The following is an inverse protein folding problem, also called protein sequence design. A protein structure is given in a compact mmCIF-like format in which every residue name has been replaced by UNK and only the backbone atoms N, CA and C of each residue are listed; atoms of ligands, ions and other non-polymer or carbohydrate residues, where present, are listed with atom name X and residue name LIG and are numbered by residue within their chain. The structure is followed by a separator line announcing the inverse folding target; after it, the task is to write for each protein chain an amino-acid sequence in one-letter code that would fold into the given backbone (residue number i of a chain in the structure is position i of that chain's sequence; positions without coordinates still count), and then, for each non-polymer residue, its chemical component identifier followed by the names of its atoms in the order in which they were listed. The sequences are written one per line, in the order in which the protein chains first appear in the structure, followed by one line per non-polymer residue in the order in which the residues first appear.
data_IF_754479609664
#
_entry.id   IF_754479609664
#
_cell.length_a   1.000
_cell.length_b   1.000
_cell.length_c   1.000
_cell.angle_alpha   90.00
_cell.angle_beta   90.00
_cell.angle_gamma   90.00
#
_symmetry.space_group_name_H-M   'P 1'
#
loop_
_entity.id
_entity.type
_entity.pdbx_description
1 polymer ?
#
# COMPACT_ATOMS: atom_id res chain seq x y z
N UNK A 1 19.53 -24.90 39.56
CA UNK A 1 18.33 -25.66 39.23
C UNK A 1 16.99 -24.98 39.40
N UNK A 2 15.69 -24.46 38.79
CA UNK A 2 14.61 -24.21 38.69
C UNK A 2 13.87 -23.73 37.91
N UNK A 3 12.99 -24.83 37.32
CA UNK A 3 12.26 -24.65 35.90
C UNK A 3 11.02 -24.27 36.35
N UNK A 4 10.97 -22.64 35.58
CA UNK A 4 9.73 -22.14 35.77
C UNK A 4 9.66 -22.46 34.03
N UNK A 5 7.66 -23.16 34.83
CA UNK A 5 6.80 -23.44 33.80
C UNK A 5 5.30 -21.92 33.21
N UNK A 6 5.38 -21.49 31.90
CA UNK A 6 4.84 -20.45 31.53
C UNK A 6 3.70 -21.26 31.68
N UNK A 7 2.74 -20.96 32.25
CA UNK A 7 1.51 -20.85 32.35
C UNK A 7 0.51 -20.16 30.91
N UNK A 8 0.08 -20.99 29.97
CA UNK A 8 -0.38 -20.09 29.02
C UNK A 8 -1.82 -19.46 29.31
N UNK A 9 -1.78 -18.05 28.88
CA UNK A 9 -3.08 -17.17 29.63
C UNK A 9 -4.31 -17.40 28.44
N UNK A 10 -5.52 -17.96 29.22
CA UNK A 10 -6.44 -17.82 28.62
C UNK A 10 -7.08 -17.11 27.82
N UNK A 11 -7.45 -16.87 26.64
CA UNK A 11 -8.19 -15.78 25.68
C UNK A 11 -9.95 -15.69 25.95
N UNK A 12 -9.79 -14.62 26.66
CA UNK A 12 -10.87 -13.76 26.84
C UNK A 12 -12.27 -13.78 25.70
N UNK A 13 -13.12 -14.39 25.26
CA UNK A 13 -14.12 -14.55 24.70
C UNK A 13 -14.85 -13.40 24.45
N UNK A 14 -14.92 -12.51 23.51
CA UNK A 14 -15.94 -11.25 23.33
C UNK A 14 -17.55 -11.58 23.72
N UNK A 15 -18.58 -11.46 24.59
CA UNK A 15 -19.92 -11.67 24.72
C UNK A 15 -20.37 -11.46 23.52
N UNK A 16 -21.84 -12.14 23.22
CA UNK A 16 -22.57 -12.21 22.08
C UNK A 16 -23.50 -11.20 21.98
N UNK A 17 -23.05 -10.41 21.13
CA UNK A 17 -24.10 -9.59 20.27
C UNK A 17 -25.52 -10.58 20.00
N UNK A 18 -26.55 -9.49 21.21
CA UNK A 18 -27.95 -9.69 20.83
C UNK A 18 -28.47 -9.90 19.38
N UNK A 19 -29.45 -10.80 18.74
CA UNK A 19 -29.99 -10.30 17.65
C UNK A 19 -31.70 -9.48 18.35
N UNK A 20 -32.00 -8.27 17.76
CA UNK A 20 -32.75 -7.58 17.72
C UNK A 20 -33.16 -7.58 16.50
N UNK A 21 -34.86 -8.52 16.66
CA UNK A 21 -36.11 -8.71 16.11
C UNK A 21 -37.32 -7.32 15.55
N UNK A 22 -36.81 -7.10 14.54
CA UNK A 22 -37.30 -5.83 14.07
C UNK A 22 -38.80 -6.52 13.75
N UNK A 23 -40.32 -6.70 14.18
CA UNK A 23 -41.52 -7.12 13.74
C UNK A 23 -41.67 -5.88 13.37
N UNK A 24 -42.65 -5.84 11.96
CA UNK A 24 -43.44 -5.17 11.42
C UNK A 24 -44.19 -4.41 12.31
N UNK A 25 -45.05 -3.29 11.85
CA UNK A 25 -46.24 -2.25 12.11
C UNK A 25 -46.67 -2.01 10.75
N UNK A 26 -47.39 -2.53 10.14
CA UNK A 26 -48.64 -1.59 9.52
C UNK A 26 -49.51 -0.89 9.86
N UNK A 27 -49.45 0.35 9.49
CA UNK A 27 -51.25 0.89 9.31
C UNK A 27 -51.13 2.25 8.39
N UNK A 28 -51.84 1.95 7.59
CA UNK A 28 -52.67 2.98 6.80
C UNK A 28 -53.11 4.25 7.60
N UNK A 29 -53.41 5.54 6.48
CA UNK A 29 -54.30 6.25 6.41
C UNK A 29 -53.97 7.68 5.50
N UNK A 30 -54.54 7.41 4.33
CA UNK A 30 -54.95 8.18 3.42
C UNK A 30 -55.30 9.94 3.93
N UNK A 31 -55.53 10.83 2.72
CA UNK A 31 -56.03 11.75 2.39
C UNK A 31 -54.97 13.20 3.21
N UNK A 32 -54.05 14.16 2.04
CA UNK A 32 -54.91 15.44 2.06
C UNK A 32 -54.25 16.21 0.68
N UNK A 33 -55.10 16.06 -0.47
CA UNK A 33 -54.90 16.96 -1.79
C UNK A 33 -54.42 18.38 -1.00
N UNK A 34 -53.34 19.06 -1.57
CA UNK A 34 -53.08 20.63 -1.61
C UNK A 34 -52.33 20.67 -2.56
N UNK A 35 -52.16 21.37 -4.03
CA UNK A 35 -51.76 21.34 -4.91
C UNK A 35 -51.00 23.11 -4.97
N UNK A 36 -49.68 22.97 -4.50
CA UNK A 36 -49.20 24.22 -4.80
C UNK A 36 -48.11 24.04 -6.03
N UNK A 37 -48.29 24.34 -7.24
CA UNK A 37 -47.46 25.12 -8.27
C UNK A 37 -46.53 26.02 -7.79
N UNK A 38 -44.97 25.46 -7.43
CA UNK A 38 -44.19 26.41 -7.75
C UNK A 38 -43.02 25.91 -8.81
N UNK A 39 -42.97 26.75 -9.90
CA UNK A 39 -42.05 26.44 -10.83
C UNK A 39 -40.75 26.35 -10.06
N UNK A 40 -39.91 25.41 -10.50
CA UNK A 40 -38.50 24.97 -10.55
C UNK A 40 -37.74 25.84 -11.42
N UNK A 41 -36.92 26.52 -11.44
CA UNK A 41 -35.76 26.97 -12.36
C UNK A 41 -35.01 26.62 -11.94
N UNK A 42 -34.16 26.06 -12.52
CA UNK A 42 -33.14 25.32 -12.47
C UNK A 42 -32.09 25.98 -12.41
N UNK A 43 -31.55 26.11 -11.48
CA UNK A 43 -29.93 27.20 -11.15
C UNK A 43 -28.98 26.19 -10.86
N UNK A 44 -28.41 25.48 -12.10
CA UNK A 44 -26.76 24.77 -12.06
C UNK A 44 -26.34 26.03 -11.79
N UNK A 45 -25.69 25.98 -10.25
CA UNK A 45 -24.93 26.47 -10.13
C UNK A 45 -23.26 25.14 -10.56
N UNK A 46 -22.88 25.17 -11.79
CA UNK A 46 -21.77 24.47 -12.29
C UNK A 46 -20.41 25.20 -10.80
N UNK A 47 -20.37 23.89 -9.90
CA UNK A 47 -18.86 23.90 -9.49
C UNK A 47 -17.97 23.96 -10.47
N UNK A 48 -17.04 24.89 -10.12
CA UNK A 48 -15.47 24.01 -10.82
C UNK A 48 -15.60 22.56 -10.88
N UNK A 49 -15.06 21.39 -11.75
CA UNK A 49 -14.91 20.69 -11.85
C UNK A 49 -13.94 20.02 -10.87
N UNK A 50 -13.88 19.61 -10.13
CA UNK A 50 -12.90 19.06 -8.95
C UNK A 50 -11.67 18.14 -9.65
N UNK A 51 -10.55 18.72 -10.47
CA UNK A 51 -9.73 17.67 -11.01
C UNK A 51 -9.28 16.93 -9.91
N UNK A 52 -10.20 15.33 -9.69
CA UNK A 52 -9.44 14.18 -10.11
C UNK A 52 -9.00 13.92 -10.68
N UNK A 53 -7.05 14.14 -10.42
CA UNK A 53 -6.70 13.49 -11.62
C UNK A 53 -6.62 12.29 -11.26
N UNK A 54 -7.34 11.49 -12.16
CA UNK A 54 -7.25 9.65 -11.78
C UNK A 54 -5.33 9.34 -11.57
N UNK A 55 -5.11 9.04 -10.76
CA UNK A 55 -4.09 7.73 -10.54
C UNK A 55 -3.43 7.40 -11.84
N UNK A 56 -2.60 7.89 -12.21
CA UNK A 56 -2.16 6.91 -13.37
C UNK A 56 -1.88 5.78 -12.96
N UNK A 57 -2.60 4.26 -13.84
CA UNK A 57 -2.76 3.16 -13.85
C UNK A 57 -1.53 2.42 -12.91
N UNK A 58 -1.03 1.86 -12.37
CA UNK A 58 0.57 1.49 -11.61
C UNK A 58 1.09 0.64 -12.79
N UNK A 59 2.11 1.23 -12.99
CA UNK A 59 3.06 0.32 -14.06
C UNK A 59 3.43 1.65 -14.95
N UNK A 60 3.10 2.69 -15.36
CA UNK A 60 3.40 3.68 -16.59
C UNK A 60 4.34 4.31 -16.27
N UNK A 61 5.33 4.88 -16.49
CA UNK A 61 5.78 6.05 -16.02
C UNK A 61 5.27 7.56 -16.49
N UNK A 62 4.49 8.48 -15.69
CA UNK A 62 3.76 9.25 -16.31
C UNK A 62 4.45 10.68 -16.76
N UNK A 63 5.79 10.18 -16.47
CA UNK A 63 7.23 11.58 -17.24
C UNK A 63 8.24 11.25 -16.11
N UNK A 64 9.05 12.46 -16.75
CA UNK A 64 10.33 12.70 -15.58
C UNK A 64 9.93 13.37 -14.26
N UNK A 65 11.03 13.17 -13.55
CA UNK A 65 10.84 13.74 -12.00
C UNK A 65 11.36 15.32 -11.91
N UNK A 66 10.86 16.68 -11.99
CA UNK A 66 11.28 18.04 -12.04
C UNK A 66 12.58 18.20 -11.34
N UNK A 67 12.84 17.13 -10.78
CA UNK A 67 14.24 17.51 -9.91
C UNK A 67 15.40 16.04 -9.96
N UNK A 68 14.72 15.19 -10.25
CA UNK A 68 15.77 14.15 -10.16
C UNK A 68 16.39 13.83 -12.03
N UNK A 69 14.94 14.31 -12.75
CA UNK A 69 15.09 13.63 -14.52
C UNK A 69 14.51 12.31 -14.48
N UNK A 70 14.44 11.37 -13.02
CA UNK A 70 14.15 9.96 -12.99
C UNK A 70 12.39 9.96 -13.55
N UNK A 71 12.28 8.65 -14.20
CA UNK A 71 11.07 8.46 -14.04
C UNK A 71 10.22 8.61 -12.98
N UNK A 72 8.66 9.44 -13.17
CA UNK A 72 7.92 8.58 -12.18
C UNK A 72 6.24 8.22 -12.58
N UNK A 73 6.05 7.29 -12.11
CA UNK A 73 5.94 6.85 -10.49
C UNK A 73 7.84 5.99 -10.42
N UNK A 74 8.47 5.79 -9.21
CA UNK A 74 9.53 4.99 -9.52
C UNK A 74 9.41 4.09 -7.84
N UNK A 75 9.72 2.61 -7.72
CA UNK A 75 10.10 2.23 -6.78
C UNK A 75 11.69 2.25 -6.24
N UNK A 76 11.73 3.08 -4.62
CA UNK A 76 12.86 3.22 -4.00
C UNK A 76 12.39 2.02 -2.68
N UNK A 77 13.31 2.46 -1.85
CA UNK A 77 13.32 1.72 -0.18
C UNK A 77 13.76 2.38 1.29
N UNK A 78 13.59 2.41 1.83
CA UNK A 78 13.26 3.18 3.56
C UNK A 78 14.72 2.93 3.28
N UNK A 79 15.62 3.69 4.02
CA UNK A 79 17.23 3.98 4.54
C UNK A 79 17.27 3.76 5.67
N UNK A 80 16.41 4.15 6.45
CA UNK A 80 16.53 4.05 8.05
C UNK A 80 15.03 3.07 8.24
N UNK A 81 15.21 2.78 10.11
CA UNK A 81 14.17 1.84 10.43
C UNK A 81 13.24 2.77 10.83
N UNK A 82 13.43 4.18 10.73
CA UNK A 82 12.16 5.35 11.67
C UNK A 82 12.61 5.99 10.74
N UNK A 83 10.89 6.81 9.98
CA UNK A 83 11.02 7.54 8.54
C UNK A 83 9.57 8.21 8.94
N UNK A 84 9.69 9.94 9.13
CA UNK A 84 8.71 10.50 9.13
C UNK A 84 8.29 10.74 7.93
N UNK A 85 6.67 10.81 7.90
CA UNK A 85 5.67 10.42 6.50
C UNK A 85 4.66 11.92 7.33
N UNK A 86 5.28 13.08 6.49
CA UNK A 86 4.61 14.19 6.67
C UNK A 86 3.18 14.65 5.14
N UNK A 87 2.58 15.78 6.10
CA UNK A 87 1.62 16.26 5.13
C UNK A 87 1.74 17.23 3.74
N UNK A 88 3.36 17.66 4.24
CA UNK A 88 3.63 18.70 2.72
C UNK A 88 5.25 18.74 2.59
N UNK A 89 5.68 18.79 2.12
CA UNK A 89 6.91 18.63 1.41
C UNK A 89 8.09 20.48 2.22
N UNK A 90 7.90 19.67 3.56
CA UNK A 90 8.99 20.50 4.60
C UNK A 90 8.72 20.69 5.81
N UNK A 91 10.15 20.25 6.68
CA UNK A 91 9.85 19.95 7.49
C UNK A 91 8.86 21.01 8.71
N UNK A 92 8.16 21.79 8.57
CA UNK A 92 7.38 22.47 9.12
C UNK A 92 6.10 21.57 8.99
N UNK A 93 5.71 20.46 8.17
CA UNK A 93 4.38 20.15 8.07
C UNK A 93 4.35 19.38 9.02
N UNK A 94 3.01 19.11 9.14
CA UNK A 94 3.11 17.95 10.33
C UNK A 94 3.31 16.62 9.93
N UNK A 95 4.17 16.12 10.92
CA UNK A 95 4.04 14.32 11.06
C UNK A 95 2.90 13.45 10.83
N UNK A 96 2.61 13.09 10.05
CA UNK A 96 0.80 12.12 10.17
C UNK A 96 1.37 10.58 10.36
N UNK A 97 2.29 9.91 9.77
CA UNK A 97 2.72 8.51 10.14
C UNK A 97 4.43 8.58 10.16
N UNK A 98 4.34 8.00 10.98
CA UNK A 98 5.80 7.04 11.52
C UNK A 98 6.33 5.66 10.81
N UNK A 99 6.82 5.37 9.44
CA UNK A 99 7.50 4.34 9.33
C UNK A 99 8.42 3.46 9.49
N UNK A 100 8.26 2.85 10.60
CA UNK A 100 9.04 1.99 11.43
C UNK A 100 9.67 0.37 10.80
N UNK A 101 9.81 0.57 9.46
CA UNK A 101 10.55 -0.68 8.53
C UNK A 101 11.85 -0.43 7.67
N UNK A 102 12.68 -0.90 8.16
CA UNK A 102 13.85 -0.20 7.46
C UNK A 102 13.77 -1.65 6.08
N UNK A 103 14.20 -0.88 4.90
CA UNK A 103 14.36 -1.66 3.36
C UNK A 103 12.99 -1.81 2.78
N UNK A 104 11.25 -0.89 3.67
CA UNK A 104 10.68 -0.89 3.36
C UNK A 104 10.49 -0.58 1.81
N UNK A 105 10.23 -1.11 1.32
CA UNK A 105 9.61 -0.33 -0.70
C UNK A 105 8.60 0.67 -0.66
N UNK A 106 8.60 1.74 -0.69
CA UNK A 106 7.75 3.02 -1.50
C UNK A 106 8.27 3.45 -2.49
N UNK A 107 6.83 3.65 -3.43
CA UNK A 107 7.01 4.21 -4.74
C UNK A 107 6.66 6.03 -4.61
N UNK A 108 7.85 6.46 -5.71
CA UNK A 108 7.91 7.88 -5.53
C UNK A 108 6.95 8.07 -6.40
N UNK A 109 6.02 8.58 -6.19
CA UNK A 109 4.81 9.53 -6.69
C UNK A 109 4.91 10.94 -7.41
N UNK A 110 5.89 11.74 -6.62
CA UNK A 110 6.06 13.24 -7.18
C UNK A 110 7.39 13.56 -6.29
N UNK A 111 7.78 14.69 -6.76
CA UNK A 111 9.13 15.61 -6.46
C UNK A 111 8.91 16.89 -6.47
N UNK A 112 9.24 17.48 -4.86
CA UNK A 112 9.25 18.82 -4.74
C UNK A 112 10.45 19.41 -3.89
N UNK A 113 11.62 19.71 -4.82
CA UNK A 113 12.65 20.10 -3.91
C UNK A 113 13.59 18.70 -3.30
N UNK A 114 14.13 18.87 -2.37
CA UNK A 114 14.54 17.90 -1.96
C UNK A 114 13.89 16.75 -1.18
N UNK A 115 12.51 17.19 -1.14
CA UNK A 115 10.97 16.22 -0.59
C UNK A 115 10.50 14.95 -1.37
N UNK A 116 9.95 13.88 -1.70
CA UNK A 116 9.23 13.40 -2.17
C UNK A 116 8.19 12.89 -1.52
N UNK A 117 7.08 12.94 -2.68
CA UNK A 117 6.14 12.41 -2.10
C UNK A 117 5.86 10.98 -3.01
N UNK A 118 5.86 9.78 -1.47
CA UNK A 118 5.74 8.80 -1.69
C UNK A 118 4.39 8.05 -0.99
N UNK A 119 4.05 6.80 -1.83
CA UNK A 119 2.87 5.52 -1.40
C UNK A 119 3.49 4.44 -0.93
N UNK A 120 2.86 4.09 -0.02
CA UNK A 120 3.68 2.91 0.70
C UNK A 120 2.62 2.01 -0.33
N UNK A 121 2.57 0.49 0.13
CA UNK A 121 2.00 -0.87 -0.19
C UNK A 121 0.71 -0.97 0.23
N UNK A 122 0.57 -0.30 1.75
CA UNK A 122 -1.42 -0.26 1.69
C UNK A 122 -2.07 1.27 1.24
N UNK A 123 -1.19 2.05 0.58
CA UNK A 123 -1.82 3.20 -0.60
C UNK A 123 -1.39 4.32 0.49
N UNK A 124 -0.97 4.15 1.81
CA UNK A 124 -0.36 5.92 2.36
C UNK A 124 0.23 6.26 1.68
N UNK A 125 -0.27 7.80 1.75
CA UNK A 125 0.50 8.82 0.82
C UNK A 125 1.21 10.08 1.56
N UNK A 126 2.18 10.43 1.51
CA UNK A 126 2.90 11.53 2.33
C UNK A 126 4.40 12.05 1.63
N UNK A 127 4.78 12.83 2.66
CA UNK A 127 6.37 13.30 2.04
C UNK A 127 7.25 13.26 2.86
N UNK A 128 8.24 12.78 2.44
CA UNK A 128 9.84 11.91 2.79
C UNK A 128 10.64 13.02 2.63
N UNK A 129 11.89 13.45 3.11
CA UNK A 129 12.81 13.94 2.92
C UNK A 129 13.89 12.97 2.21
N UNK A 130 14.41 13.18 1.30
CA UNK A 130 15.19 12.36 -0.38
C UNK A 130 16.60 11.49 1.21
N UNK A 131 16.74 11.89 1.95
CA UNK A 131 17.78 11.49 2.43
C UNK A 131 17.70 9.90 3.00
N UNK A 132 16.26 10.16 3.36
CA UNK A 132 15.21 8.99 4.35
C UNK A 132 15.25 7.40 3.03
N UNK A 133 15.14 7.95 2.04
CA UNK A 133 15.39 6.74 0.50
C UNK A 133 16.28 6.59 0.18
N UNK A 134 16.64 5.09 -0.82
CA UNK A 134 17.53 4.51 -1.04
C UNK A 134 17.13 3.96 -2.62
N UNK A 135 18.03 3.96 -3.48
CA UNK A 135 17.63 3.13 -5.09
C UNK A 135 18.21 2.00 -4.88
N UNK A 136 18.28 1.16 -3.79
CA UNK A 136 18.16 -0.09 -3.72
C UNK A 136 16.60 -0.57 -3.52
N UNK A 137 16.73 -1.88 -4.69
CA UNK A 137 15.68 -2.23 -4.75
C UNK A 137 15.02 -3.16 -3.15
N UNK A 138 14.11 -3.29 -2.84
CA UNK A 138 13.45 -3.87 -2.27
C UNK A 138 12.26 -4.30 -2.76
N UNK A 139 11.43 -5.65 -1.95
CA UNK A 139 10.15 -5.92 -2.25
C UNK A 139 9.66 -6.31 -1.04
N UNK A 140 8.39 -6.30 -0.96
CA UNK A 140 7.47 -6.84 0.09
C UNK A 140 6.45 -7.91 0.09
N UNK A 141 6.29 -9.03 0.15
CA UNK A 141 5.27 -10.31 0.09
C UNK A 141 3.83 -9.81 0.41
N UNK A 142 2.77 -10.05 -0.62
CA UNK A 142 1.63 -8.90 -0.48
C UNK A 142 0.77 -9.99 0.10
N UNK A 143 0.47 -11.07 0.03
CA UNK A 143 -0.30 -11.64 0.29
C UNK A 143 0.02 -12.83 1.12
N UNK A 144 -0.72 -14.01 2.26
CA UNK A 144 -0.50 -15.05 3.04
C UNK A 144 0.77 -15.43 2.86
N UNK A 145 1.02 -16.73 2.69
CA UNK A 145 2.02 -17.76 2.89
C UNK A 145 2.76 -17.85 1.67
N UNK A 146 4.01 -17.21 0.66
CA UNK A 146 4.07 -17.37 -0.54
C UNK A 146 5.20 -18.34 -0.79
N UNK A 147 5.26 -19.53 -1.91
CA UNK A 147 6.42 -20.10 -2.17
C UNK A 147 7.38 -19.84 -2.91
N UNK A 148 8.50 -19.61 -2.24
CA UNK A 148 9.70 -19.45 -2.68
C UNK A 148 10.16 -20.53 -3.05
N UNK A 149 11.12 -20.26 -4.43
CA UNK A 149 11.55 -21.75 -5.28
C UNK A 149 12.74 -21.43 -5.70
N UNK A 150 13.08 -22.69 -6.17
CA UNK A 150 14.86 -22.57 -6.58
C UNK A 150 15.38 -21.79 -8.09
N UNK A 151 14.08 -21.99 -8.47
CA UNK A 151 14.06 -21.59 -10.38
C UNK A 151 12.90 -20.63 -10.61
N UNK A 152 13.05 -19.69 -11.48
CA UNK A 152 11.86 -18.78 -11.99
C UNK A 152 11.02 -19.48 -12.99
N UNK A 153 10.62 -20.93 -12.44
CA UNK A 153 9.92 -21.64 -12.74
C UNK A 153 8.92 -22.28 -12.08
N UNK A 154 7.33 -22.80 -12.51
CA UNK A 154 5.94 -23.08 -11.51
C UNK A 154 6.37 -24.28 -11.19
N UNK A 155 7.20 -25.16 -11.78
CA UNK A 155 7.70 -26.77 -11.88
C UNK A 155 8.56 -26.78 -10.56
N UNK A 156 9.39 -25.88 -10.51
CA UNK A 156 10.90 -25.52 -9.55
C UNK A 156 10.35 -25.83 -8.09
N UNK A 157 11.31 -27.00 -7.44
CA UNK A 157 10.96 -27.12 -6.11
C UNK A 157 10.82 -25.67 -5.20
N UNK A 158 9.65 -25.89 -4.31
CA UNK A 158 9.97 -25.28 -3.03
C UNK A 158 11.20 -25.29 -2.08
N UNK A 159 11.69 -23.88 -1.72
CA UNK A 159 12.85 -24.29 -0.86
C UNK A 159 12.05 -23.81 0.09
N UNK A 160 11.04 -22.53 0.13
CA UNK A 160 10.82 -21.55 1.23
C UNK A 160 9.34 -21.43 1.45
N UNK A 161 8.36 -21.12 2.58
CA UNK A 161 7.35 -20.36 2.28
C UNK A 161 7.82 -19.08 2.79
N UNK A 162 7.56 -17.93 2.61
CA UNK A 162 7.78 -16.26 3.14
C UNK A 162 6.43 -16.10 3.38
N UNK A 163 6.20 -15.71 4.90
CA UNK A 163 5.05 -15.12 5.12
C UNK A 163 4.90 -13.61 4.67
N UNK A 164 3.56 -13.42 4.69
CA UNK A 164 2.77 -11.86 4.28
C UNK A 164 3.71 -10.88 5.03
N UNK A 165 4.40 -9.77 4.50
CA UNK A 165 4.64 -8.61 4.72
C UNK A 165 6.35 -8.79 5.09
N UNK A 166 6.57 -9.51 4.47
CA UNK A 166 8.20 -9.84 5.22
C UNK A 166 9.09 -9.28 3.47
N UNK A 167 9.81 -8.49 4.23
CA UNK A 167 10.72 -7.48 2.94
C UNK A 167 11.89 -8.53 2.63
N UNK A 168 11.71 -8.46 1.34
CA UNK A 168 13.34 -9.14 0.28
C UNK A 168 13.69 -7.99 -0.29
N UNK A 169 15.24 -8.48 -0.56
CA UNK A 169 16.50 -7.74 -1.63
C UNK A 169 16.15 -8.11 -2.59
N UNK A 170 15.43 -7.11 -3.20
CA UNK A 170 15.54 -7.93 -4.50
C UNK A 170 16.62 -7.55 -5.83
N UNK A 171 16.92 -8.85 -6.45
CA UNK A 171 18.56 -8.75 -7.49
C UNK A 171 17.97 -8.64 -8.84
N UNK A 172 17.44 -9.81 -9.28
CA UNK A 172 16.94 -9.70 -10.55
C UNK A 172 15.34 -9.88 -11.11
N UNK A 173 14.88 -9.52 -12.03
CA UNK A 173 13.64 -9.96 -12.39
C UNK A 173 13.70 -10.56 -13.86
N UNK A 174 12.88 -11.88 -14.15
CA UNK A 174 13.26 -12.21 -16.03
C UNK A 174 11.58 -12.43 -15.95
N UNK A 175 11.01 -11.92 -16.79
CA UNK A 175 9.25 -12.35 -17.34
C UNK A 175 8.17 -12.14 -16.26
N UNK A 176 7.96 -13.37 -15.59
CA UNK A 176 7.11 -13.12 -14.56
C UNK A 176 7.66 -13.39 -12.86
N UNK A 177 8.82 -13.80 -13.07
CA UNK A 177 9.54 -14.25 -11.97
C UNK A 177 11.10 -13.23 -11.65
N UNK A 178 10.80 -13.19 -10.62
CA UNK A 178 12.01 -12.07 -9.50
C UNK A 178 12.79 -12.85 -8.71
N UNK A 179 14.03 -12.92 -8.87
CA UNK A 179 15.27 -13.39 -7.72
C UNK A 179 14.80 -12.26 -6.47
N UNK A 180 14.92 -12.66 -5.21
CA UNK A 180 14.72 -12.46 -4.40
C UNK A 180 15.88 -13.06 -3.34
N UNK A 181 16.13 -12.10 -1.98
CA UNK A 181 17.25 -12.08 -1.19
C UNK A 181 16.75 -12.14 0.60
N UNK A 182 16.05 -13.21 1.28
CA UNK A 182 15.29 -13.34 2.55
C UNK A 182 16.37 -13.52 3.81
N UNK A 183 17.33 -12.01 3.68
CA UNK A 183 18.13 -12.72 4.60
C UNK A 183 18.78 -13.73 4.69
N UNK A 184 19.59 -14.42 3.27
CA UNK A 184 20.70 -15.01 3.24
C UNK A 184 20.06 -16.50 2.19
N UNK A 185 18.33 -16.70 2.45
CA UNK A 185 17.53 -17.60 1.54
C UNK A 185 17.43 -16.34 0.45
N UNK A 186 17.83 -17.17 -0.31
CA UNK A 186 17.82 -16.72 -2.25
C UNK A 186 17.05 -17.65 -2.99
N UNK A 187 15.89 -16.60 -3.55
CA UNK A 187 15.39 -17.92 -4.42
C UNK A 187 14.10 -17.02 -5.65
N UNK A 188 13.50 -17.51 -6.06
CA UNK A 188 12.07 -17.15 -6.94
C UNK A 188 10.87 -17.00 -6.63
N UNK A 189 10.22 -15.83 -6.89
CA UNK A 189 8.74 -15.26 -6.69
C UNK A 189 7.96 -15.09 -7.68
N UNK A 190 7.06 -14.99 -7.96
CA UNK A 190 6.00 -14.47 -9.50
C UNK A 190 6.11 -12.64 -8.59
N UNK A 191 5.98 -11.84 -9.33
CA UNK A 191 6.00 -10.22 -9.46
C UNK A 191 4.64 -9.94 -8.91
N UNK A 192 3.52 -11.02 -9.33
CA UNK A 192 2.02 -10.68 -8.70
C UNK A 192 2.08 -11.30 -6.99
N UNK A 193 2.71 -11.79 -6.39
CA UNK A 193 3.29 -12.29 -5.23
C UNK A 193 3.68 -11.11 -4.53
N UNK A 194 4.45 -10.03 -4.91
CA UNK A 194 5.33 -8.69 -4.01
C UNK A 194 4.87 -7.80 -4.75
N UNK A 195 5.13 -6.83 -4.01
CA UNK A 195 5.18 -5.21 -4.02
C UNK A 195 6.20 -4.55 -3.85
N UNK A 196 6.81 -3.41 -4.95
CA UNK A 196 8.16 -2.91 -5.43
C UNK A 196 8.87 -3.60 -6.51
N UNK A 197 8.24 -3.90 -7.63
CA UNK A 197 8.37 -4.13 -8.89
C UNK A 197 7.53 -4.00 -9.50
N UNK A 198 7.45 -3.23 -10.75
CA UNK A 198 5.91 -3.26 -11.70
C UNK A 198 6.04 -4.03 -12.57
N UNK A 199 4.80 -4.76 -13.44
CA UNK A 199 4.68 -5.75 -14.41
C UNK A 199 5.76 -5.03 -15.68
N UNK A 200 6.55 -5.94 -16.05
CA UNK A 200 7.52 -5.98 -17.32
C UNK A 200 8.63 -5.48 -16.59
N UNK A 201 8.82 -4.66 -15.85
CA UNK A 201 10.19 -4.34 -15.53
C UNK A 201 11.45 -5.10 -15.27
N UNK A 202 12.26 -4.59 -16.09
CA UNK A 202 13.73 -5.52 -16.16
C UNK A 202 14.77 -4.52 -14.47
N UNK A 203 14.94 -5.79 -13.99
CA UNK A 203 15.63 -5.28 -12.88
C UNK A 203 16.97 -6.49 -13.02
N UNK A 204 17.90 -5.62 -13.02
CA UNK A 204 19.59 -6.32 -13.31
C UNK A 204 20.45 -6.13 -12.13
#
# INVERSE_FOLDING_TARGET
MTHQFFHPQELDEPPAMARNSVRSMLTALLLCAAMMLVPLTPGQAAGPPANQGAAPAAGQPAGKGPKTGLPLPRFVSLRAGEVNLRTGPGSRYPVEWVLVYRHMPVEIIAEFDTWRKIRDWQGTVGWVHQSMISGNRWVIVREGRQPLRRAGDKEAPIIARIEQKVIGRLKECHGQWCEIDFSGFSGWMRRNQIWGVYPGEKVE
#
